data_IF_174599246731
#
_entry.id   IF_174599246731
#
_cell.length_a   1.000
_cell.length_b   1.000
_cell.length_c   1.000
_cell.angle_alpha   90.00
_cell.angle_beta   90.00
_cell.angle_gamma   90.00
#
_symmetry.space_group_name_H-M   'P 1'
#
loop_
_entity.id
_entity.type
_entity.pdbx_description
1 polymer ?
#
# COMPACT_ATOMS: atom_id res chain seq x y z
N UNK A 1 -0.40 14.83 -1.55
CA UNK A 1 0.17 15.14 -2.86
C UNK A 1 0.04 13.75 -3.12
N UNK A 2 -0.31 13.42 -4.81
CA UNK A 2 -0.72 11.58 -4.85
C UNK A 2 0.64 10.93 -4.75
N UNK A 3 1.64 11.95 -5.51
CA UNK A 3 2.82 11.11 -4.85
C UNK A 3 3.09 10.37 -3.34
N UNK A 4 2.88 11.35 -2.37
CA UNK A 4 2.71 10.96 -1.06
C UNK A 4 2.04 10.12 -0.65
N UNK A 5 0.77 10.36 -0.93
CA UNK A 5 -0.53 9.15 -0.73
C UNK A 5 0.13 7.55 -1.23
N UNK A 6 0.54 7.13 -2.38
CA UNK A 6 1.35 6.46 -3.05
C UNK A 6 2.44 6.19 -1.81
N UNK A 7 3.33 6.87 -1.50
CA UNK A 7 4.72 6.29 -0.73
C UNK A 7 4.10 6.27 0.30
N UNK A 8 2.91 6.42 0.94
CA UNK A 8 2.42 5.84 2.13
C UNK A 8 1.49 4.37 2.18
N UNK A 9 1.12 4.22 1.04
CA UNK A 9 0.93 3.01 0.73
C UNK A 9 1.92 1.98 0.35
N UNK A 10 2.71 1.78 -0.63
CA UNK A 10 3.62 1.40 -0.21
C UNK A 10 4.35 0.87 1.02
N UNK A 11 5.10 2.11 2.24
CA UNK A 11 5.21 1.27 3.28
C UNK A 11 3.93 1.03 3.63
N UNK A 12 2.79 0.95 3.94
CA UNK A 12 1.79 0.39 4.54
C UNK A 12 2.03 -1.34 3.96
N UNK A 13 2.05 -1.23 2.73
CA UNK A 13 1.86 -2.93 1.93
C UNK A 13 3.12 -3.85 2.57
N UNK A 14 4.33 -2.66 2.73
CA UNK A 14 5.99 -3.10 2.83
C UNK A 14 5.66 -4.29 4.56
N UNK A 15 4.97 -2.97 5.03
CA UNK A 15 4.70 -3.75 6.51
C UNK A 15 3.87 -5.21 6.73
N UNK A 16 2.50 -4.94 5.67
CA UNK A 16 2.18 -6.04 5.64
C UNK A 16 2.69 -7.48 5.40
N UNK A 17 3.37 -7.26 4.06
CA UNK A 17 4.43 -8.00 3.75
C UNK A 17 5.25 -8.79 4.47
N UNK A 18 6.05 -7.91 5.61
CA UNK A 18 7.07 -8.56 6.40
C UNK A 18 6.02 -9.11 7.54
N UNK A 19 4.66 -8.67 7.44
CA UNK A 19 3.76 -9.28 8.90
C UNK A 19 3.67 -10.61 8.73
N UNK A 20 3.46 -10.84 7.49
CA UNK A 20 2.60 -11.73 6.49
C UNK A 20 4.22 -13.18 6.05
N UNK A 21 5.43 -12.52 5.89
CA UNK A 21 6.67 -13.24 6.14
C UNK A 21 6.78 -13.66 7.19
N UNK A 22 6.77 -13.09 8.64
CA UNK A 22 6.82 -14.03 10.01
C UNK A 22 5.76 -14.60 10.60
N UNK A 23 4.56 -14.42 9.54
CA UNK A 23 3.76 -15.24 10.22
C UNK A 23 4.21 -16.54 9.49
N UNK A 24 4.01 -16.63 8.43
CA UNK A 24 4.97 -17.99 7.54
C UNK A 24 5.78 -18.76 7.90
N UNK A 25 6.72 -17.94 8.84
CA UNK A 25 8.22 -18.55 9.67
C UNK A 25 7.66 -18.72 10.74
N UNK A 26 6.31 -18.98 11.35
CA UNK A 26 5.80 -19.50 12.21
C UNK A 26 5.70 -18.60 13.61
N UNK A 27 6.01 -17.19 13.28
CA UNK A 27 5.86 -16.43 14.64
C UNK A 27 4.06 -16.03 15.48
N UNK A 28 3.79 -15.88 16.18
CA UNK A 28 2.47 -15.66 16.78
C UNK A 28 2.72 -13.94 16.98
N UNK A 29 2.14 -13.52 16.19
CA UNK A 29 1.78 -11.87 16.16
C UNK A 29 0.24 -11.87 16.56
N UNK A 30 0.44 -10.60 17.57
CA UNK A 30 -0.81 -9.78 17.97
C UNK A 30 -1.80 -9.64 16.78
N UNK A 31 -3.36 -10.02 17.29
CA UNK A 31 -4.26 -8.99 16.31
C UNK A 31 -4.26 -7.82 15.68
N UNK A 32 -4.32 -7.73 14.74
CA UNK A 32 -4.72 -6.30 14.05
C UNK A 32 -6.04 -6.01 14.01
N UNK A 33 -6.87 -4.74 14.58
CA UNK A 33 -8.73 -4.88 14.36
C UNK A 33 -8.44 -4.63 12.68
N UNK A 34 -9.60 -5.31 12.23
CA UNK A 34 -9.86 -5.25 10.72
C UNK A 34 -10.52 -4.09 10.54
N UNK A 35 -10.35 -2.77 10.25
CA UNK A 35 -10.71 -1.65 9.62
C UNK A 35 -11.19 -1.67 8.51
N UNK A 36 -12.91 -1.25 8.18
CA UNK A 36 -13.71 -1.17 6.67
C UNK A 36 -13.34 -0.78 5.60
N UNK A 37 -13.28 -0.52 4.63
CA UNK A 37 -12.59 1.06 3.50
C UNK A 37 -14.24 1.74 3.81
N UNK A 38 -14.00 3.31 3.92
CA UNK A 38 -15.33 4.13 3.54
C UNK A 38 -15.44 4.00 1.83
N UNK A 39 -16.44 4.52 1.81
CA UNK A 39 -16.67 4.96 0.59
C UNK A 39 -17.94 6.20 0.82
N UNK A 40 -17.02 6.98 0.07
CA UNK A 40 -18.52 8.67 0.50
C UNK A 40 -18.48 8.94 -0.82
N UNK A 41 -20.15 9.23 -1.21
CA UNK A 41 -20.09 9.66 -2.38
C UNK A 41 -20.04 8.93 -3.78
N UNK A 42 -19.76 7.74 -3.72
CA UNK A 42 -19.25 6.66 -4.71
C UNK A 42 -17.92 6.38 -4.84
N UNK A 43 -17.05 7.45 -4.09
CA UNK A 43 -15.50 7.40 -3.72
C UNK A 43 -15.05 6.98 -2.84
N UNK A 44 -13.97 5.70 -2.80
CA UNK A 44 -13.21 4.91 -1.91
C UNK A 44 -12.74 6.21 -1.08
N UNK A 45 -12.39 6.13 0.43
CA UNK A 45 -11.53 6.80 1.36
C UNK A 45 -10.03 6.34 1.29
N UNK A 46 -9.20 7.22 1.49
CA UNK A 46 -8.38 6.73 1.94
C UNK A 46 -8.29 6.87 3.16
N UNK A 47 -7.73 5.27 3.55
CA UNK A 47 -7.56 5.27 5.45
C UNK A 47 -6.64 5.92 6.03
N UNK A 48 -6.82 6.53 7.38
CA UNK A 48 -6.32 7.27 8.29
C UNK A 48 -5.25 7.25 7.59
N UNK A 49 -4.26 5.68 8.31
CA UNK A 49 -2.76 5.86 7.80
C UNK A 49 -2.04 5.90 6.74
N UNK A 50 -2.86 6.03 5.68
CA UNK A 50 -2.29 6.07 4.38
C UNK A 50 -3.14 7.69 3.50
N UNK A 51 -3.64 8.46 4.42
CA UNK A 51 -4.26 10.04 4.20
C UNK A 51 -2.57 10.67 3.55
N UNK A 52 -2.54 11.20 2.48
CA UNK A 52 -1.56 12.51 2.76
C UNK A 52 -1.89 13.69 3.37
N UNK A 53 -0.89 14.08 4.58
CA UNK A 53 -0.81 14.73 5.21
C UNK A 53 -0.46 16.55 5.09
N UNK A 54 -0.09 16.51 3.50
CA UNK A 54 0.57 17.48 3.23
C UNK A 54 1.48 18.28 3.64
N UNK A 55 2.14 19.83 3.63
CA UNK A 55 3.46 20.31 4.06
C UNK A 55 4.62 19.79 3.76
N UNK A 56 4.90 18.86 2.87
CA UNK A 56 6.13 18.19 2.63
C UNK A 56 6.34 18.81 1.08
N UNK A 57 7.54 19.33 0.93
CA UNK A 57 8.61 19.86 -0.27
C UNK A 57 7.92 18.58 -1.50
N UNK A 58 7.82 18.62 -2.66
CA UNK A 58 8.53 18.03 -3.96
C UNK A 58 9.39 17.07 -3.67
N UNK A 59 10.73 17.87 -3.17
CA UNK A 59 11.73 17.08 -2.98
C UNK A 59 11.67 15.64 -1.83
N UNK A 60 10.94 16.30 -0.86
CA UNK A 60 10.76 15.09 0.22
C UNK A 60 9.48 14.11 -0.17
N UNK A 61 8.98 14.97 -0.82
CA UNK A 61 7.75 13.34 -1.05
C UNK A 61 8.63 12.47 -2.17
N UNK A 62 9.28 12.90 -3.18
CA UNK A 62 10.08 11.97 -3.49
C UNK A 62 11.16 11.20 -2.86
N UNK A 63 11.85 11.86 -2.29
CA UNK A 63 12.83 10.86 -1.41
C UNK A 63 12.18 10.09 -0.50
N UNK A 64 10.70 10.16 -0.17
CA UNK A 64 9.58 9.48 0.93
C UNK A 64 9.53 8.03 0.10
N UNK A 65 8.84 8.58 -1.04
CA UNK A 65 8.63 7.22 -2.28
C UNK A 65 9.60 6.62 -2.85
N UNK A 66 10.85 6.94 -2.96
CA UNK A 66 12.12 6.46 -3.29
C UNK A 66 11.79 5.18 -2.14
N UNK A 67 12.21 6.21 -0.73
CA UNK A 67 11.96 4.79 0.34
C UNK A 67 11.48 3.95 0.78
N UNK A 68 10.17 4.20 0.41
CA UNK A 68 8.79 3.39 0.41
C UNK A 68 9.07 2.50 -0.41
N UNK A 69 9.41 2.16 -1.48
CA UNK A 69 9.59 1.81 -2.95
C UNK A 69 10.91 0.71 -2.31
N UNK A 70 11.60 1.31 -1.76
CA UNK A 70 12.90 0.60 -1.47
C UNK A 70 12.53 -0.98 -0.69
N UNK A 71 11.66 -0.25 0.94
CA UNK A 71 11.00 -1.15 1.73
C UNK A 71 9.90 -2.20 0.88
N UNK A 72 9.24 -1.47 0.12
CA UNK A 72 8.30 -2.40 -0.55
C UNK A 72 8.77 -3.68 -1.60
N UNK A 73 9.82 -3.34 -2.39
CA UNK A 73 10.40 -4.15 -3.42
C UNK A 73 11.24 -5.30 -2.38
N UNK A 74 12.21 -4.51 -1.10
CA UNK A 74 12.66 -5.41 -0.13
C UNK A 74 11.88 -6.67 0.50
N UNK A 75 10.79 -6.09 0.94
CA UNK A 75 9.68 -7.38 1.59
C UNK A 75 8.96 -7.89 0.63
N UNK A 76 8.47 -7.90 -0.44
CA UNK A 76 8.04 -8.41 -1.58
C UNK A 76 9.19 -9.99 -2.24
N UNK A 77 10.63 -8.79 -2.56
CA UNK A 77 11.37 -10.42 -2.48
C UNK A 77 11.75 -11.54 -1.46
N UNK A 78 11.14 -10.42 0.00
CA UNK A 78 11.27 -12.11 0.51
C UNK A 78 9.77 -12.68 0.93
N UNK A 79 8.86 -12.51 0.69
CA UNK A 79 7.98 -12.79 0.32
C UNK A 79 7.95 -14.17 -0.41
N UNK A 80 6.61 -15.34 0.20
CA UNK A 80 6.66 -16.69 -0.45
C UNK A 80 5.51 -16.31 -0.95
N UNK A 81 5.11 -16.05 -2.75
CA UNK A 81 4.00 -15.63 -2.97
C UNK A 81 2.73 -17.11 -2.87
N UNK A 82 2.97 -18.35 -2.56
CA UNK A 82 2.07 -19.61 -2.43
C UNK A 82 1.87 -19.89 -1.27
N UNK A 83 2.22 -18.76 0.36
CA UNK A 83 1.89 -19.33 1.34
C UNK A 83 0.41 -18.99 1.77
N UNK A 84 0.03 -19.41 2.11
CA UNK A 84 -1.50 -19.25 2.16
C UNK A 84 -2.11 -18.16 3.26
N UNK A 85 -1.03 -17.73 4.17
CA UNK A 85 -1.10 -16.65 5.36
C UNK A 85 -1.79 -15.33 4.95
N UNK A 86 -2.75 -14.81 5.14
CA UNK A 86 -3.63 -13.67 5.17
C UNK A 86 -3.68 -12.45 5.74
N UNK A 87 -3.86 -11.50 5.27
CA UNK A 87 -4.21 -9.80 6.30
C UNK A 87 -5.29 -9.31 5.22
N UNK A 88 -6.11 -8.19 5.92
CA UNK A 88 -7.10 -7.91 5.93
C UNK A 88 -6.51 -7.02 4.84
N UNK A 89 -7.38 -6.33 3.57
CA UNK A 89 -7.15 -5.43 2.84
C UNK A 89 -8.56 -4.00 3.15
N UNK A 90 -8.76 -3.65 3.13
CA UNK A 90 -9.56 -2.28 3.40
C UNK A 90 -10.60 -2.42 2.58
N UNK A 91 -10.31 -2.39 1.32
CA UNK A 91 -11.77 -2.79 0.08
C UNK A 91 -11.60 -3.88 -0.12
N UNK A 92 -10.54 -5.05 -0.23
CA UNK A 92 -10.35 -5.94 -0.76
C UNK A 92 -10.94 -7.49 -0.02
N UNK A 93 -10.99 -7.17 1.38
CA UNK A 93 -10.99 -8.15 2.26
C UNK A 93 -9.33 -8.74 2.32
N UNK A 94 -9.66 -10.47 2.91
CA UNK A 94 -8.51 -11.01 2.95
C UNK A 94 -7.69 -11.47 1.90
N UNK A 95 -6.62 -10.74 2.10
CA UNK A 95 -5.66 -10.86 0.72
C UNK A 95 -4.29 -11.53 1.42
N UNK A 96 -3.80 -12.59 0.49
CA UNK A 96 -2.10 -13.50 0.87
C UNK A 96 -0.99 -12.07 0.37
N UNK A 97 0.20 -12.55 0.51
CA UNK A 97 1.57 -11.58 -0.09
C UNK A 97 1.24 -11.51 -1.51
N UNK A 98 1.33 -12.60 -1.86
CA UNK A 98 1.16 -12.08 -3.50
C UNK A 98 -0.22 -11.46 -4.08
N UNK A 99 -1.36 -11.25 -2.98
CA UNK A 99 -2.61 -10.33 -2.89
C UNK A 99 -2.15 -9.33 -2.89
N UNK A 100 -1.76 -8.53 -1.67
CA UNK A 100 -0.87 -7.51 -1.32
C UNK A 100 -0.04 -6.33 -2.11
N UNK A 101 0.49 -7.44 -3.04
CA UNK A 101 2.04 -6.91 -4.26
C UNK A 101 0.82 -6.41 -5.24
N UNK A 102 -0.05 -7.53 -5.81
CA UNK A 102 -0.77 -7.19 -6.80
C UNK A 102 -1.88 -5.61 -6.54
N UNK A 103 -2.36 -5.22 -5.18
CA UNK A 103 -2.97 -4.41 -4.85
C UNK A 103 -2.44 -2.95 -4.66
N UNK A 104 -0.83 -3.12 -4.32
CA UNK A 104 -0.49 -1.95 -4.63
C UNK A 104 0.37 -1.89 -5.72
N UNK A 105 0.76 -2.91 -6.53
CA UNK A 105 0.79 -2.76 -7.73
C UNK A 105 -0.11 -1.78 -9.04
N UNK A 106 -1.63 -2.77 -8.46
CA UNK A 106 -2.62 -1.60 -9.42
C UNK A 106 -3.14 0.13 -8.69
N UNK A 107 -2.60 -0.16 -7.61
CA UNK A 107 -2.73 1.03 -7.10
C UNK A 107 -2.36 2.50 -7.46
N UNK A 108 -0.58 2.17 -7.73
CA UNK A 108 0.14 3.02 -8.74
C UNK A 108 0.01 3.49 -10.04
N UNK A 109 -0.37 2.23 -10.46
CA UNK A 109 -1.08 2.25 -11.74
C UNK A 109 -2.21 3.02 -12.25
N UNK A 110 -2.94 3.26 -11.45
CA UNK A 110 -3.99 3.78 -11.31
C UNK A 110 -4.04 5.62 -11.02
N UNK A 111 -3.47 5.73 -10.27
CA UNK A 111 -2.76 7.36 -9.86
C UNK A 111 -1.88 7.63 -10.62
N UNK A 112 -0.78 6.40 -11.92
CA UNK A 112 0.01 7.07 -12.54
C UNK A 112 -0.67 7.84 -13.80
N UNK A 113 -1.79 6.82 -14.39
CA UNK A 113 -2.83 6.50 -15.08
C UNK A 113 -3.75 7.90 -15.01
N UNK A 114 -4.00 8.32 -13.63
CA UNK A 114 -4.65 9.79 -13.22
C UNK A 114 -4.16 10.96 -13.28
N UNK A 115 -2.87 10.75 -13.20
CA UNK A 115 -1.39 11.96 -13.09
C UNK A 115 -1.47 12.73 -14.58
N UNK A 116 -1.19 11.08 -16.00
CA UNK A 116 -0.85 11.31 -17.00
C UNK A 116 -2.17 11.86 -17.57
N UNK A 117 -3.39 11.68 -17.37
CA UNK A 117 -4.45 12.14 -18.05
C UNK A 117 -4.97 13.68 -17.57
N UNK A 118 -4.33 14.11 -16.27
CA UNK A 118 -4.11 15.17 -16.11
C UNK A 118 -3.54 16.36 -16.49
N UNK A 119 -2.27 15.78 -16.90
CA UNK A 119 -1.22 16.43 -17.70
C UNK A 119 -1.58 16.95 -19.27
N UNK A 120 -2.20 15.72 -20.05
CA UNK A 120 -2.53 15.68 -21.37
C UNK A 120 -3.46 16.43 -22.17
N UNK A 121 -4.54 16.35 -20.31
CA UNK A 121 -5.66 17.48 -20.67
C UNK A 121 -5.12 18.93 -20.72
N UNK A 122 -4.25 19.37 -20.46
CA UNK A 122 -3.68 21.17 -20.72
C UNK A 122 -2.86 21.20 -21.60
#
# INVERSE_FOLDING_TARGET
MVAEHIALVEDSTARVLRRLRRVAAGESLPPVPFVPGMVKDGRPQAPEGVRPKGGLSLEEVLALLAKARAFLLEEAAKADPQHPATFPHPFFGELTALGWVRAAAYHEAHHLKALQEALSSR
#
